data_IF_512000789415
#
_entry.id   IF_512000789415
#
_cell.length_a   1.000
_cell.length_b   1.000
_cell.length_c   1.000
_cell.angle_alpha   90.00
_cell.angle_beta   90.00
_cell.angle_gamma   90.00
#
_symmetry.space_group_name_H-M   'P 1'
#
loop_
_entity.id
_entity.type
_entity.pdbx_description
1 polymer ?
#
# COMPACT_ATOMS: atom_id res chain seq x y z
N UNK A 1 -16.81 27.17 -13.32
CA UNK A 1 -16.55 25.54 -14.28
C UNK A 1 -17.78 24.77 -13.72
N UNK A 2 -17.93 24.20 -14.98
CA UNK A 2 -19.77 24.15 -15.33
C UNK A 2 -19.85 22.51 -14.62
N UNK A 3 -20.43 22.39 -13.42
CA UNK A 3 -20.66 21.01 -13.14
C UNK A 3 -21.06 19.92 -13.89
N UNK A 4 -21.58 20.25 -14.96
CA UNK A 4 -22.24 19.47 -16.17
C UNK A 4 -20.94 18.70 -16.89
N UNK A 5 -20.27 19.33 -17.20
CA UNK A 5 -19.08 18.70 -17.93
C UNK A 5 -17.98 18.02 -17.07
N UNK A 6 -17.77 18.32 -15.63
CA UNK A 6 -17.11 17.65 -14.77
C UNK A 6 -18.10 16.10 -14.48
N UNK A 7 -19.27 16.02 -14.53
CA UNK A 7 -20.37 14.73 -13.88
C UNK A 7 -20.10 13.94 -15.95
N UNK A 8 -20.09 14.77 -16.77
CA UNK A 8 -19.65 13.49 -18.39
C UNK A 8 -18.50 13.62 -18.31
N UNK A 9 -17.75 14.07 -17.68
CA UNK A 9 -16.11 13.51 -17.49
C UNK A 9 -15.95 12.46 -17.01
N UNK A 10 -17.08 12.37 -15.65
CA UNK A 10 -16.72 11.40 -14.58
C UNK A 10 -17.45 10.15 -14.97
N UNK A 11 -18.31 10.06 -15.81
CA UNK A 11 -19.13 9.24 -16.27
C UNK A 11 -18.53 8.25 -17.26
N UNK A 12 -17.80 8.75 -18.09
CA UNK A 12 -16.76 8.60 -19.64
C UNK A 12 -15.37 7.97 -19.07
N UNK A 13 -15.29 8.61 -17.80
CA UNK A 13 -14.27 7.36 -17.19
C UNK A 13 -14.39 6.24 -16.37
N UNK A 14 -15.86 6.23 -15.59
CA UNK A 14 -16.01 4.65 -15.25
C UNK A 14 -16.42 4.03 -16.21
N UNK A 15 -17.10 4.63 -17.40
CA UNK A 15 -17.88 3.82 -18.68
C UNK A 15 -16.34 2.55 -19.38
N UNK A 16 -15.23 3.78 -19.18
CA UNK A 16 -13.81 3.43 -19.55
C UNK A 16 -13.22 1.93 -18.82
N UNK A 17 -13.05 2.39 -17.69
CA UNK A 17 -12.45 1.57 -16.10
C UNK A 17 -13.44 0.58 -16.55
N UNK A 18 -14.85 0.07 -16.64
CA UNK A 18 -15.91 -1.18 -16.87
C UNK A 18 -15.34 -2.20 -18.13
N UNK A 19 -14.81 -1.49 -19.27
CA UNK A 19 -14.39 -1.66 -19.84
C UNK A 19 -12.97 -2.51 -20.24
N UNK A 20 -11.86 -1.50 -19.52
CA UNK A 20 -10.66 -2.32 -19.22
C UNK A 20 -10.89 -3.44 -18.43
N UNK A 21 -11.53 -3.41 -17.50
CA UNK A 21 -11.75 -4.45 -16.34
C UNK A 21 -12.51 -5.50 -17.43
N UNK A 22 -13.58 -5.39 -18.22
CA UNK A 22 -13.95 -6.45 -18.67
C UNK A 22 -13.40 -7.17 -19.84
N UNK A 23 -11.97 -6.03 -20.47
CA UNK A 23 -11.04 -6.81 -21.56
C UNK A 23 -10.21 -7.93 -20.95
N UNK A 24 -9.59 -7.15 -19.53
CA UNK A 24 -8.56 -7.54 -19.01
C UNK A 24 -8.38 -8.40 -18.26
N UNK A 25 -9.32 -8.35 -17.02
CA UNK A 25 -9.79 -9.18 -15.82
C UNK A 25 -8.93 -9.30 -14.97
N UNK A 26 -7.80 -8.11 -14.87
CA UNK A 26 -6.70 -8.00 -14.16
C UNK A 26 -6.98 -6.61 -13.08
N UNK A 27 -8.23 -5.67 -13.04
CA UNK A 27 -8.33 -4.75 -12.40
C UNK A 27 -9.52 -5.40 -11.15
N UNK A 28 -8.66 -5.10 -9.89
CA UNK A 28 -10.06 -4.88 -9.07
C UNK A 28 -10.56 -3.36 -8.67
N UNK A 29 -11.46 -3.42 -8.55
CA UNK A 29 -12.35 -2.18 -7.86
C UNK A 29 -13.70 -2.66 -7.05
N UNK A 30 -13.98 -3.12 -6.90
CA UNK A 30 -15.56 -3.25 -5.72
C UNK A 30 -15.39 -4.47 -4.95
N UNK A 31 -14.60 -5.35 -5.42
CA UNK A 31 -13.72 -6.77 -4.89
C UNK A 31 -12.95 -6.08 -3.51
N UNK A 32 -12.95 -4.62 -3.64
CA UNK A 32 -11.58 -4.06 -2.64
C UNK A 32 -13.15 -2.79 -1.56
N UNK A 33 -12.98 -3.51 -0.64
CA UNK A 33 -13.69 -2.31 0.38
C UNK A 33 -13.29 -1.24 0.89
N UNK A 34 -12.73 -0.38 0.13
CA UNK A 34 -11.87 0.99 0.08
C UNK A 34 -12.10 2.28 -0.72
N UNK A 35 -11.85 3.25 0.39
CA UNK A 35 -12.19 4.51 -0.61
C UNK A 35 -11.11 4.92 -1.34
N UNK A 36 -10.88 4.92 -2.62
CA UNK A 36 -9.67 5.64 -3.55
C UNK A 36 -8.97 7.27 -3.32
N UNK A 37 -8.20 7.35 -2.16
CA UNK A 37 -7.98 9.09 -1.89
C UNK A 37 -6.29 8.40 -1.39
N UNK A 38 -5.72 9.85 -1.52
CA UNK A 38 -4.41 9.22 -1.32
C UNK A 38 -3.95 8.83 0.45
N UNK A 39 -4.78 9.97 0.95
CA UNK A 39 -4.94 10.03 1.94
C UNK A 39 -5.20 8.50 2.83
N UNK A 40 -5.96 7.83 2.06
CA UNK A 40 -6.52 6.56 2.69
C UNK A 40 -6.16 5.22 2.13
N UNK A 41 -4.74 5.74 1.45
CA UNK A 41 -3.77 4.63 0.61
C UNK A 41 -3.54 3.45 1.56
N UNK A 42 -3.31 3.35 2.79
CA UNK A 42 -2.84 2.61 3.74
C UNK A 42 -4.50 1.65 4.08
N UNK A 43 -5.43 2.29 3.96
CA UNK A 43 -6.60 1.59 3.92
C UNK A 43 -6.72 0.06 2.38
N UNK A 44 -6.44 1.30 1.12
CA UNK A 44 -5.98 0.15 0.07
C UNK A 44 -5.95 -1.30 0.17
N UNK A 45 -4.08 -0.32 0.53
CA UNK A 45 -3.13 -1.81 0.68
C UNK A 45 -3.51 -2.89 1.81
N UNK A 46 -4.46 -2.73 2.97
CA UNK A 46 -4.82 -3.33 4.17
C UNK A 46 -6.10 -4.28 3.45
N UNK A 47 -7.19 -3.22 2.27
CA UNK A 47 -8.30 -4.46 1.88
C UNK A 47 -7.53 -4.99 0.33
N UNK A 48 -6.36 -4.84 -0.19
CA UNK A 48 -5.34 -5.54 -1.23
C UNK A 48 -4.64 -6.88 -0.83
N UNK A 49 -4.66 -6.69 0.69
CA UNK A 49 -3.69 -7.50 1.21
C UNK A 49 -4.33 -9.14 1.48
N UNK A 50 -6.02 -8.61 2.09
CA UNK A 50 -7.03 -9.33 3.23
C UNK A 50 -7.24 -10.11 1.11
N UNK A 51 -7.60 -9.15 0.41
CA UNK A 51 -8.13 -10.14 -0.55
C UNK A 51 -7.02 -11.12 -1.18
N UNK A 52 -5.79 -10.44 -1.48
CA UNK A 52 -5.11 -11.19 -1.67
C UNK A 52 -4.64 -12.73 -0.72
N UNK A 53 -4.92 -12.76 0.51
CA UNK A 53 -4.87 -13.89 1.81
C UNK A 53 -6.40 -14.78 1.25
N UNK A 54 -7.44 -14.18 1.17
CA UNK A 54 -8.71 -15.05 0.58
C UNK A 54 -8.53 -15.61 -0.75
N UNK A 55 -8.23 -14.99 -1.89
CA UNK A 55 -8.24 -15.25 -3.28
C UNK A 55 -6.96 -15.80 -3.74
N UNK A 56 -5.69 -15.60 -2.88
CA UNK A 56 -4.56 -16.29 -3.89
C UNK A 56 -3.67 -16.70 -2.56
N UNK A 57 -4.34 -17.66 -2.06
CA UNK A 57 -3.43 -17.89 -0.96
C UNK A 57 -2.54 -18.97 -1.15
N UNK A 58 -2.13 -19.39 -1.88
CA UNK A 58 -0.75 -20.37 -2.66
C UNK A 58 0.38 -19.51 -3.13
N UNK A 59 0.40 -17.94 -3.21
CA UNK A 59 1.09 -17.32 -3.28
C UNK A 59 1.99 -17.15 -2.44
N UNK A 60 3.40 -17.01 -2.73
CA UNK A 60 4.65 -17.36 -2.38
C UNK A 60 5.19 -15.74 -1.71
N UNK A 61 5.03 -15.24 -3.06
CA UNK A 61 5.32 -13.66 -2.83
C UNK A 61 4.62 -12.27 -3.20
N UNK A 62 3.79 -11.23 -2.28
CA UNK A 62 3.52 -10.63 -3.02
C UNK A 62 3.91 -9.07 -2.99
N UNK A 63 4.36 -8.26 -4.43
CA UNK A 63 4.78 -7.04 -4.47
C UNK A 63 4.08 -5.89 -4.25
N UNK A 64 4.19 -5.12 -3.65
CA UNK A 64 3.17 -3.91 -3.83
C UNK A 64 4.09 -2.56 -4.50
N UNK A 65 3.41 -2.27 -5.39
CA UNK A 65 4.34 -1.10 -6.43
C UNK A 65 3.67 0.15 -6.69
N UNK A 66 3.83 1.31 -7.05
CA UNK A 66 3.04 2.52 -7.55
C UNK A 66 3.37 1.67 -9.56
N UNK A 67 2.11 2.99 -9.93
CA UNK A 67 1.92 2.59 -11.64
C UNK A 67 2.79 3.53 -12.26
N UNK A 68 3.78 3.72 -11.78
CA UNK A 68 4.28 4.96 -12.41
C UNK A 68 5.94 4.08 -12.04
N UNK A 69 6.00 2.88 -11.59
CA UNK A 69 7.51 2.45 -11.11
C UNK A 69 8.16 1.47 -12.18
N UNK A 70 9.31 1.30 -12.46
CA UNK A 70 9.24 0.40 -13.40
C UNK A 70 9.87 -0.80 -12.75
N UNK A 71 9.82 -1.94 -12.91
CA UNK A 71 10.00 -3.29 -12.67
C UNK A 71 10.69 -4.27 -13.71
N UNK A 72 11.70 -4.35 -13.10
CA UNK A 72 12.45 -5.67 -13.83
C UNK A 72 11.82 -7.05 -13.30
N UNK A 73 10.74 -7.43 -14.10
CA UNK A 73 9.95 -8.53 -13.84
C UNK A 73 11.44 -10.04 -14.06
N UNK A 74 12.11 -9.69 -15.26
CA UNK A 74 12.94 -10.92 -15.73
C UNK A 74 13.72 -11.12 -14.22
N UNK A 75 14.32 -10.09 -14.25
CA UNK A 75 15.15 -9.98 -12.75
C UNK A 75 14.68 -10.38 -11.52
N UNK A 76 13.55 -9.73 -11.72
CA UNK A 76 12.56 -10.35 -9.83
C UNK A 76 12.01 -11.80 -10.12
N UNK A 77 12.01 -12.44 -10.86
CA UNK A 77 11.73 -14.02 -10.58
C UNK A 77 12.76 -14.74 -10.96
N UNK A 78 13.92 -14.27 -11.17
CA UNK A 78 15.37 -14.82 -10.88
C UNK A 78 15.76 -14.63 -9.32
N UNK A 79 15.90 -14.16 -8.97
CA UNK A 79 16.28 -13.46 -7.63
C UNK A 79 15.03 -14.09 -6.70
N UNK A 80 13.69 -14.02 -6.65
CA UNK A 80 12.31 -15.27 -5.91
C UNK A 80 12.78 -16.33 -5.96
N UNK A 81 14.04 -16.91 -6.77
CA UNK A 81 13.99 -18.58 -6.82
C UNK A 81 15.14 -18.82 -5.49
N UNK A 82 15.79 -18.11 -4.95
CA UNK A 82 16.94 -18.21 -4.21
C UNK A 82 16.51 -17.15 -3.16
N UNK A 83 15.31 -16.39 -2.93
CA UNK A 83 15.45 -16.05 -1.77
C UNK A 83 14.31 -16.67 -0.45
N UNK A 84 14.15 -16.23 0.79
CA UNK A 84 13.46 -17.09 1.56
C UNK A 84 11.76 -16.92 1.93
N UNK A 85 11.10 -18.05 1.99
CA UNK A 85 9.41 -18.13 1.35
C UNK A 85 8.60 -17.06 2.75
N UNK A 86 9.73 -17.46 3.76
CA UNK A 86 9.14 -16.76 4.96
C UNK A 86 9.77 -16.07 5.78
N UNK A 87 9.17 -15.25 6.17
CA UNK A 87 10.12 -13.81 7.36
C UNK A 87 10.90 -12.94 6.46
N UNK A 88 9.94 -12.93 4.99
CA UNK A 88 10.76 -11.86 4.35
C UNK A 88 10.35 -10.40 3.86
N UNK A 89 10.65 -9.42 4.26
CA UNK A 89 10.03 -8.51 3.38
C UNK A 89 11.33 -7.20 3.20
N UNK A 90 11.12 -6.65 2.29
CA UNK A 90 12.06 -5.73 1.37
C UNK A 90 11.45 -4.86 0.75
N UNK A 91 12.08 -3.13 0.82
CA UNK A 91 11.65 -2.47 0.11
C UNK A 91 13.10 -1.04 0.00
N UNK A 92 12.89 0.18 -0.12
CA UNK A 92 13.49 0.98 0.18
C UNK A 92 13.43 1.02 1.71
N UNK A 93 14.12 0.88 2.14
CA UNK A 93 14.19 0.64 4.14
C UNK A 93 15.02 1.55 4.92
N UNK A 94 14.56 3.01 4.94
CA UNK A 94 15.55 4.30 5.00
C UNK A 94 16.50 4.15 6.13
N UNK A 95 16.03 3.47 7.90
CA UNK A 95 16.52 2.91 8.79
C UNK A 95 17.18 1.87 8.74
N UNK A 96 17.32 1.02 8.04
CA UNK A 96 18.37 0.18 7.87
C UNK A 96 19.72 0.95 6.72
N UNK A 97 19.06 1.81 6.17
CA UNK A 97 20.47 2.38 5.39
C UNK A 97 21.12 3.66 5.91
N UNK A 98 19.77 4.18 7.21
CA UNK A 98 20.64 5.46 7.68
C UNK A 98 20.17 5.41 8.78
N UNK A 99 21.41 5.26 9.91
CA UNK A 99 21.38 5.18 11.41
C UNK A 99 20.30 5.84 12.51
N UNK A 100 19.61 6.82 11.52
CA UNK A 100 18.77 8.17 12.54
C UNK A 100 17.23 7.63 12.44
N UNK A 101 16.58 8.03 13.49
CA UNK A 101 15.25 7.34 13.71
C UNK A 101 15.04 8.01 12.67
N UNK A 102 13.38 7.49 12.15
CA UNK A 102 12.38 8.25 11.48
C UNK A 102 11.56 8.52 12.21
N UNK A 103 11.44 10.00 11.93
CA UNK A 103 10.51 11.08 12.48
C UNK A 103 9.63 11.37 12.44
N UNK A 104 8.20 11.63 12.66
CA UNK A 104 7.10 12.29 11.79
C UNK A 104 6.71 13.14 11.57
N UNK A 105 6.91 13.72 10.31
CA UNK A 105 6.80 15.22 9.53
C UNK A 105 5.44 15.82 10.30
N UNK A 106 5.61 16.73 11.42
CA UNK A 106 4.80 17.54 12.23
C UNK A 106 4.39 18.95 11.52
N UNK A 107 4.79 19.39 10.72
CA UNK A 107 4.62 20.58 9.95
C UNK A 107 3.51 20.49 9.01
N UNK A 108 2.45 21.11 9.21
CA UNK A 108 1.30 21.01 8.54
C UNK A 108 1.26 21.58 7.06
N UNK A 109 2.44 22.41 6.53
CA UNK A 109 2.55 22.73 5.66
C UNK A 109 3.39 21.31 4.63
N UNK A 110 3.39 20.60 4.96
CA UNK A 110 4.46 19.26 4.69
C UNK A 110 3.25 18.33 4.04
N UNK A 111 3.60 18.05 2.65
CA UNK A 111 2.56 16.97 2.20
C UNK A 111 2.61 15.74 2.47
N UNK A 112 3.46 15.20 3.64
CA UNK A 112 3.68 14.05 4.30
C UNK A 112 3.21 14.54 6.23
N UNK A 113 2.14 15.20 6.30
CA UNK A 113 2.29 15.91 7.88
C UNK A 113 1.05 14.87 8.33
N UNK A 114 1.86 14.48 9.41
CA UNK A 114 1.60 13.32 10.63
C UNK A 114 1.07 14.09 11.25
N UNK A 115 -0.49 14.51 12.35
CA UNK A 115 -0.73 14.95 13.09
C UNK A 115 -0.50 13.79 14.58
N UNK A 116 -0.76 14.21 15.78
CA UNK A 116 -0.45 13.94 16.70
C UNK A 116 -1.62 12.58 17.27
N UNK A 117 -2.49 13.42 16.20
CA UNK A 117 -4.10 12.51 16.87
C UNK A 117 -4.07 11.06 15.84
N UNK A 118 -3.40 11.48 14.75
CA UNK A 118 -3.48 10.27 13.91
C UNK A 118 -2.21 9.38 13.99
N UNK A 119 -1.03 9.90 15.20
CA UNK A 119 0.25 8.88 15.41
C UNK A 119 0.79 9.66 16.51
N UNK A 120 0.58 9.28 17.71
CA UNK A 120 1.16 9.91 19.10
C UNK A 120 2.31 9.50 19.22
N UNK A 121 2.88 8.90 18.93
CA UNK A 121 4.54 8.26 19.46
C UNK A 121 5.10 9.44 18.71
N UNK A 122 6.56 9.35 19.41
CA UNK A 122 7.53 10.31 18.79
C UNK A 122 8.62 9.75 17.15
N UNK A 123 8.38 8.43 18.01
CA UNK A 123 9.36 8.25 16.60
C UNK A 123 8.51 6.86 15.22
N UNK A 124 8.70 6.83 14.21
CA UNK A 124 8.26 5.65 13.04
C UNK A 124 8.76 4.63 13.58
N UNK A 125 7.97 3.88 13.87
CA UNK A 125 8.22 2.25 13.32
C UNK A 125 8.61 1.61 12.26
N UNK A 126 9.79 1.21 12.09
CA UNK A 126 10.57 0.69 10.84
C UNK A 126 9.45 0.39 9.86
N UNK A 127 9.50 0.46 8.38
CA UNK A 127 8.80 0.62 7.60
C UNK A 127 10.03 0.58 6.24
N UNK A 128 9.05 -0.15 5.12
CA UNK A 128 9.79 0.19 4.05
C UNK A 128 9.03 1.38 3.58
N UNK A 129 10.01 2.19 3.19
CA UNK A 129 9.56 3.65 2.62
C UNK A 129 9.79 3.45 0.83
N UNK A 130 9.00 4.77 0.22
CA UNK A 130 9.56 4.37 -1.28
C UNK A 130 8.43 3.78 -2.02
N UNK A 131 8.19 3.68 -3.08
CA UNK A 131 7.45 3.66 -3.97
C UNK A 131 6.93 2.11 -4.10
N UNK A 132 7.71 1.00 -3.40
CA UNK A 132 7.92 -0.45 -3.68
C UNK A 132 8.03 -0.92 -2.30
N UNK A 133 7.50 -2.31 -2.16
CA UNK A 133 7.54 -3.28 -1.43
C UNK A 133 7.38 -4.73 -1.27
N UNK A 134 8.14 -5.73 -1.15
CA UNK A 134 7.79 -7.42 -1.57
C UNK A 134 7.86 -8.13 -0.40
N UNK A 135 6.90 -8.88 0.19
CA UNK A 135 6.95 -9.17 1.44
C UNK A 135 6.50 -10.88 0.82
N UNK A 136 7.30 -12.15 1.84
CA UNK A 136 6.88 -13.87 1.70
C UNK A 136 4.84 -13.42 2.31
N UNK A 137 4.13 -14.28 1.85
CA UNK A 137 2.71 -14.35 1.99
C UNK A 137 2.79 -14.89 3.55
N UNK A 138 3.82 -15.09 4.24
CA UNK A 138 3.53 -15.46 5.71
C UNK A 138 3.56 -13.96 6.30
N UNK A 139 4.77 -12.66 6.04
CA UNK A 139 4.46 -11.34 6.56
C UNK A 139 3.38 -10.87 6.39
N UNK A 140 2.39 -10.55 4.62
CA UNK A 140 1.27 -10.80 4.83
C UNK A 140 0.32 -10.87 5.56
N UNK A 141 -0.02 -12.38 5.99
CA UNK A 141 -0.93 -12.75 7.04
C UNK A 141 -0.18 -12.39 8.44
N UNK A 142 0.67 -11.79 8.58
CA UNK A 142 1.36 -11.10 9.90
C UNK A 142 0.74 -9.77 9.95
N UNK A 143 0.91 -9.06 8.67
CA UNK A 143 0.67 -7.61 8.80
C UNK A 143 -0.97 -7.63 8.92
N UNK A 144 -1.78 -8.14 8.08
CA UNK A 144 -3.39 -8.26 8.05
C UNK A 144 -3.81 -8.38 9.78
N UNK A 145 -3.43 -9.39 10.16
CA UNK A 145 -3.81 -9.84 11.65
C UNK A 145 -3.19 -8.54 13.14
N UNK A 146 -2.22 -7.60 12.62
CA UNK A 146 -1.53 -6.58 13.12
C UNK A 146 -2.48 -5.55 12.87
N UNK A 147 -2.79 -5.20 11.98
CA UNK A 147 -3.98 -3.96 11.40
C UNK A 147 -4.84 -3.46 12.64
N UNK A 148 -5.55 -4.35 13.10
CA UNK A 148 -6.09 -3.91 13.92
C UNK A 148 -5.87 -3.77 15.21
N UNK A 149 -4.65 -4.27 15.56
CA UNK A 149 -3.72 -3.63 16.91
C UNK A 149 -2.88 -2.89 16.75
N UNK A 150 -2.90 -2.56 15.56
CA UNK A 150 -1.69 -1.19 15.12
C UNK A 150 -2.84 0.05 15.60
N UNK A 151 -4.13 -0.11 14.71
CA UNK A 151 -5.25 1.06 15.03
C UNK A 151 -5.68 1.19 16.53
N UNK A 152 -5.30 0.21 17.09
CA UNK A 152 -5.38 0.60 18.90
C UNK A 152 -4.62 1.33 19.50
N UNK A 153 -3.26 0.89 18.69
CA UNK A 153 -1.69 1.43 19.63
C UNK A 153 -1.81 3.22 19.33
N UNK A 154 -1.48 3.55 17.97
CA UNK A 154 -1.37 4.23 17.15
C UNK A 154 -2.31 5.24 16.44
N UNK A 155 -3.78 5.11 16.59
CA UNK A 155 -4.57 5.56 16.13
C UNK A 155 -4.88 5.14 14.71
N UNK A 156 -4.96 6.27 13.61
CA UNK A 156 -5.69 6.18 12.35
C UNK A 156 -4.88 5.65 11.60
N UNK A 157 -4.71 4.63 10.74
CA UNK A 157 -3.07 3.92 9.72
C UNK A 157 -3.68 4.96 8.59
N UNK A 158 -4.62 5.59 8.47
CA UNK A 158 -4.77 6.48 7.11
C UNK A 158 -3.49 7.88 7.20
N UNK A 159 -2.64 7.77 8.51
CA UNK A 159 -1.43 8.87 7.91
C UNK A 159 -0.24 7.62 7.28
N UNK A 160 -0.07 7.10 7.42
CA UNK A 160 0.89 6.60 7.04
C UNK A 160 1.79 6.81 5.91
N UNK A 161 2.55 7.22 5.03
CA UNK A 161 3.04 7.80 3.79
C UNK A 161 3.35 6.74 2.80
N UNK A 162 2.98 5.73 3.04
CA UNK A 162 3.29 4.39 2.27
C UNK A 162 2.88 2.96 2.26
N UNK A 163 1.82 3.15 2.56
CA UNK A 163 0.82 1.91 3.74
C UNK A 163 2.09 0.84 4.00
N UNK A 164 1.38 -0.15 4.71
CA UNK A 164 2.38 -1.19 5.33
C UNK A 164 3.45 -2.25 5.11
#
# INVERSE_FOLDING_TARGET
MDSISDNLERQQILEAVELERDIYGDLLTDELECDDEYSLLAGKVSAFLEWVIAELPRTEFVMITDDDDFVRVDKLVEDLEVLPREGFYIGDLPDTLHSAPLWPIRDPANAYYISRDNYPLEQLFPYAGGPHYLLSMDCVRFMERTVNVLQALVGTIQAWPCGF
#
